data_IF_050637434810
#
_entry.id   IF_050637434810
#
_cell.length_a   1.000
_cell.length_b   1.000
_cell.length_c   1.000
_cell.angle_alpha   90.00
_cell.angle_beta   90.00
_cell.angle_gamma   90.00
#
_symmetry.space_group_name_H-M   'P 1'
#
loop_
_entity.id
_entity.type
_entity.pdbx_description
1 polymer ?
#
# COMPACT_ATOMS: atom_id res chain seq x y z
N UNK A 1 17.02 57.07 22.23
CA UNK A 1 15.67 56.71 22.48
C UNK A 1 15.16 56.11 21.37
N UNK A 2 15.91 56.25 19.98
CA UNK A 2 15.09 55.70 18.04
C UNK A 2 15.71 54.51 18.53
N UNK A 3 17.29 54.33 18.96
CA UNK A 3 17.64 53.01 18.05
C UNK A 3 17.08 51.37 19.48
N UNK A 4 16.56 52.08 20.74
CA UNK A 4 16.31 50.92 21.38
C UNK A 4 14.71 50.76 20.95
N UNK A 5 13.97 51.63 20.20
CA UNK A 5 12.74 51.30 19.70
C UNK A 5 12.72 49.93 18.24
N UNK A 6 13.92 50.47 18.08
CA UNK A 6 14.20 49.47 16.49
C UNK A 6 14.30 48.38 17.14
N UNK A 7 14.90 47.55 17.80
CA UNK A 7 15.63 46.84 18.26
C UNK A 7 15.02 45.88 18.99
N UNK A 8 13.73 46.40 19.88
CA UNK A 8 12.40 45.74 20.26
C UNK A 8 11.26 45.15 19.40
N UNK A 9 11.43 45.46 18.33
CA UNK A 9 10.53 45.62 17.03
C UNK A 9 10.95 44.49 16.34
N UNK A 10 11.96 44.29 16.06
CA UNK A 10 12.60 43.20 15.22
C UNK A 10 12.75 41.60 16.73
N UNK A 11 12.77 41.94 17.58
CA UNK A 11 12.66 41.12 18.86
C UNK A 11 11.45 40.37 18.84
N UNK A 12 10.00 41.03 18.57
CA UNK A 12 8.88 40.47 18.65
C UNK A 12 8.60 39.83 17.19
N UNK A 13 9.16 40.37 16.00
CA UNK A 13 9.02 39.66 14.48
C UNK A 13 9.04 38.13 14.89
N UNK A 14 10.39 37.90 15.74
CA UNK A 14 11.22 36.72 15.16
C UNK A 14 10.29 35.45 16.38
N UNK A 15 9.66 36.18 17.41
CA UNK A 15 8.61 35.47 17.67
C UNK A 15 7.70 34.88 17.19
N UNK A 16 7.41 35.15 16.12
CA UNK A 16 6.08 35.10 15.79
C UNK A 16 6.26 34.43 14.64
N UNK A 17 7.37 33.92 13.93
CA UNK A 17 7.57 32.91 13.33
C UNK A 17 7.78 31.58 13.94
N UNK A 18 6.64 30.86 14.40
CA UNK A 18 6.52 30.00 15.25
C UNK A 18 6.16 28.99 13.42
N UNK A 19 6.67 27.50 13.83
CA UNK A 19 6.39 26.72 12.64
C UNK A 19 4.50 26.60 12.59
N UNK A 20 4.77 27.36 11.58
CA UNK A 20 2.93 27.20 11.12
C UNK A 20 3.09 25.99 10.05
N UNK A 21 3.15 25.10 10.67
CA UNK A 21 2.26 23.80 10.78
C UNK A 21 0.73 23.89 10.30
N UNK A 22 0.47 24.16 9.16
CA UNK A 22 -1.17 23.71 8.68
C UNK A 22 -0.25 22.19 8.50
N UNK A 23 -0.70 21.99 9.83
CA UNK A 23 -1.45 20.26 9.78
C UNK A 23 -2.58 20.56 8.66
N UNK A 24 -2.74 20.60 7.36
CA UNK A 24 -3.40 20.33 6.68
C UNK A 24 -4.38 18.88 7.47
N UNK A 25 -5.42 18.92 8.40
CA UNK A 25 -6.08 17.54 9.24
C UNK A 25 -6.92 17.51 8.24
N UNK A 26 -6.61 16.27 7.90
CA UNK A 26 -7.82 15.48 6.68
C UNK A 26 -9.00 15.26 7.50
N UNK A 27 -9.80 15.32 7.88
CA UNK A 27 -11.08 15.46 8.72
C UNK A 27 -11.41 13.86 8.19
N UNK A 28 -11.65 13.53 7.05
CA UNK A 28 -11.94 12.04 6.41
C UNK A 28 -11.43 10.71 7.16
N UNK A 29 -9.42 11.20 6.61
CA UNK A 29 -9.14 9.88 7.70
C UNK A 29 -8.93 10.42 9.02
N UNK A 30 -9.17 11.06 9.92
CA UNK A 30 -9.65 11.14 11.49
C UNK A 30 -10.83 10.15 12.00
N UNK A 31 -11.73 10.71 10.80
CA UNK A 31 -12.77 9.85 11.26
C UNK A 31 -12.78 8.24 10.65
N UNK A 32 -12.10 8.32 9.85
CA UNK A 32 -12.26 6.75 9.27
C UNK A 32 -11.07 5.76 10.15
N UNK A 33 -10.11 6.84 10.86
CA UNK A 33 -9.38 5.84 11.95
C UNK A 33 -10.26 5.69 12.90
N UNK A 34 -11.36 7.05 13.48
CA UNK A 34 -12.07 6.65 14.52
C UNK A 34 -12.56 5.48 14.45
N UNK A 35 -13.59 5.01 12.86
CA UNK A 35 -14.52 4.32 13.10
C UNK A 35 -13.91 2.51 12.41
N UNK A 36 -13.08 3.42 11.70
CA UNK A 36 -12.28 1.17 10.99
C UNK A 36 -11.03 1.10 11.57
N UNK A 37 -10.15 1.62 12.27
CA UNK A 37 -9.18 1.59 12.67
C UNK A 37 -8.94 1.34 14.30
N UNK A 38 -8.51 -0.26 14.75
CA UNK A 38 -8.54 -0.75 15.96
C UNK A 38 -7.51 -0.12 16.55
N UNK A 39 -7.17 0.11 17.98
CA UNK A 39 -6.28 0.46 18.54
C UNK A 39 -4.92 0.09 18.65
N UNK A 40 -4.89 -1.32 18.15
CA UNK A 40 -3.58 -1.95 17.74
C UNK A 40 -3.05 -1.83 16.46
N UNK A 41 -4.22 -1.19 15.27
CA UNK A 41 -3.64 -0.72 14.22
C UNK A 41 -4.29 -1.92 12.72
N UNK A 42 -5.32 -2.42 13.21
CA UNK A 42 -6.01 -2.91 11.88
C UNK A 42 -6.96 -2.12 11.76
N UNK A 43 -6.95 -2.08 10.71
CA UNK A 43 -8.20 -2.08 9.53
C UNK A 43 -9.15 -2.76 9.25
N UNK A 44 -10.46 -2.87 10.18
CA UNK A 44 -11.55 -3.48 10.11
C UNK A 44 -12.57 -2.94 9.09
N UNK A 45 -12.77 -3.90 8.62
CA UNK A 45 -14.31 -4.21 8.11
C UNK A 45 -15.38 -4.79 9.04
N UNK A 46 -16.46 -3.82 9.44
CA UNK A 46 -17.27 -4.56 10.13
C UNK A 46 -18.95 -5.28 9.56
N UNK A 47 -18.44 -5.01 8.11
CA UNK A 47 -19.89 -5.47 7.25
C UNK A 47 -19.71 -6.69 7.44
N UNK A 48 -18.98 -7.44 7.67
CA UNK A 48 -18.15 -9.01 7.51
C UNK A 48 -18.61 -9.48 9.03
N UNK A 49 -19.46 -10.79 9.11
CA UNK A 49 -19.60 -11.15 11.05
C UNK A 49 -18.40 -11.49 11.20
N UNK A 50 -16.99 -11.73 10.84
CA UNK A 50 -15.87 -12.09 11.40
C UNK A 50 -15.02 -11.21 11.46
N UNK A 51 -15.31 -10.14 11.58
CA UNK A 51 -14.70 -8.79 11.60
C UNK A 51 -13.62 -8.63 10.92
N UNK A 52 -13.39 -8.80 9.43
CA UNK A 52 -12.22 -8.73 8.98
C UNK A 52 -11.04 -7.75 8.75
N UNK A 53 -10.08 -7.52 8.67
CA UNK A 53 -8.63 -7.15 7.89
C UNK A 53 -8.11 -7.54 6.92
N UNK A 54 -8.34 -7.02 5.48
CA UNK A 54 -7.19 -7.43 4.57
C UNK A 54 -6.07 -6.52 4.41
N UNK A 55 -5.20 -7.27 3.63
CA UNK A 55 -3.98 -6.52 2.99
C UNK A 55 -4.24 -5.72 2.72
N UNK A 56 -5.36 -5.34 1.47
CA UNK A 56 -5.86 -4.34 0.83
C UNK A 56 -6.22 -3.04 1.76
N UNK A 57 -6.76 -3.46 2.95
CA UNK A 57 -7.32 -2.35 3.87
C UNK A 57 -6.39 -1.62 4.53
N UNK A 58 -5.10 -2.70 4.73
CA UNK A 58 -3.76 -2.63 5.34
C UNK A 58 -2.98 -1.63 4.60
N UNK A 59 -3.20 -2.01 3.56
CA UNK A 59 -2.25 -1.49 2.42
C UNK A 59 -2.95 0.72 2.32
N UNK A 60 -3.74 0.26 2.31
CA UNK A 60 -4.62 1.49 1.63
C UNK A 60 -4.54 2.32 3.15
N UNK A 61 -5.00 2.03 4.30
CA UNK A 61 -4.28 2.77 5.61
C UNK A 61 -3.30 3.21 5.64
N UNK A 62 -2.12 2.60 5.53
CA UNK A 62 -1.00 2.63 5.23
C UNK A 62 -0.62 4.17 4.28
N UNK A 63 -1.22 4.08 2.70
CA UNK A 63 -1.19 5.46 1.65
C UNK A 63 -1.87 6.18 2.49
N UNK A 64 -3.27 6.10 3.10
CA UNK A 64 -3.84 7.51 3.83
C UNK A 64 -2.68 8.17 5.24
N UNK A 65 -2.61 7.17 5.80
CA UNK A 65 -1.30 7.64 7.08
C UNK A 65 -0.39 8.91 6.30
N UNK A 66 0.12 7.96 5.31
CA UNK A 66 1.50 8.70 4.70
C UNK A 66 1.13 9.87 4.35
N UNK A 67 -0.19 9.84 3.36
CA UNK A 67 -0.68 11.47 2.88
C UNK A 67 -1.13 12.35 3.92
N UNK A 68 -1.89 11.93 5.14
CA UNK A 68 -2.02 12.85 6.08
C UNK A 68 -0.56 13.31 6.92
N UNK A 69 0.18 12.83 6.76
CA UNK A 69 1.98 12.89 7.87
C UNK A 69 1.76 12.39 8.99
N UNK A 70 0.57 11.33 9.11
CA UNK A 70 0.25 10.68 10.46
C UNK A 70 1.19 9.76 10.59
N UNK A 71 2.54 10.12 10.96
CA UNK A 71 3.76 8.88 11.05
C UNK A 71 3.25 7.82 12.10
N UNK A 72 2.67 8.27 13.24
CA UNK A 72 2.32 7.22 14.48
C UNK A 72 1.22 5.97 14.01
N UNK A 73 0.56 6.66 13.16
CA UNK A 73 -0.99 5.90 12.65
C UNK A 73 0.15 5.16 11.52
N UNK A 74 1.09 5.59 10.94
CA UNK A 74 1.50 4.71 10.19
C UNK A 74 2.09 3.74 10.83
N UNK A 75 3.09 4.01 11.20
CA UNK A 75 3.63 3.05 12.33
C UNK A 75 3.10 1.75 13.09
N UNK A 76 2.11 1.93 13.71
CA UNK A 76 0.88 1.29 14.35
C UNK A 76 0.26 0.29 13.11
N UNK A 77 0.04 0.93 11.62
CA UNK A 77 -0.71 -0.21 10.88
C UNK A 77 0.98 -1.41 10.38
N UNK A 78 1.74 -0.53 10.12
CA UNK A 78 2.98 -1.56 9.67
C UNK A 78 3.04 -2.40 10.76
N UNK A 79 3.48 -2.22 11.63
CA UNK A 79 3.40 -3.28 12.93
C UNK A 79 2.20 -3.88 12.98
N UNK A 80 1.21 -4.03 12.90
CA UNK A 80 0.08 -4.57 12.58
C UNK A 80 0.02 -5.53 11.38
N UNK A 81 0.43 -4.87 10.23
CA UNK A 81 0.20 -5.90 9.32
C UNK A 81 2.06 -6.84 9.46
N UNK A 82 2.71 -6.08 9.58
CA UNK A 82 3.75 -7.68 9.47
C UNK A 82 3.19 -8.39 10.71
N UNK A 83 3.41 -8.11 11.74
CA UNK A 83 2.89 -9.49 13.19
C UNK A 83 1.90 -10.48 12.51
N UNK A 84 0.70 -9.89 11.78
CA UNK A 84 -0.53 -10.71 11.73
C UNK A 84 -0.93 -11.14 10.20
N UNK A 85 -0.02 -10.77 9.32
CA UNK A 85 -0.12 -10.94 7.99
C UNK A 85 0.82 -11.26 7.75
N UNK A 86 2.00 -10.98 8.30
CA UNK A 86 3.44 -11.32 7.43
C UNK A 86 4.52 -12.33 8.38
N UNK A 87 3.58 -13.28 9.11
CA UNK A 87 4.47 -13.39 10.66
C UNK A 87 5.86 -13.27 11.20
N UNK A 88 5.78 -11.86 11.17
CA UNK A 88 6.41 -10.94 11.64
C UNK A 88 7.38 -10.27 10.72
N UNK A 89 7.86 -10.72 9.34
CA UNK A 89 8.76 -10.08 8.70
C UNK A 89 8.42 -9.32 6.88
N UNK A 90 7.79 -8.70 6.44
CA UNK A 90 7.61 -8.24 5.38
C UNK A 90 9.00 -8.18 4.24
N UNK A 91 9.91 -8.15 4.82
CA UNK A 91 10.93 -8.84 4.45
C UNK A 91 10.97 -10.10 3.78
N UNK A 92 10.09 -11.24 4.24
CA UNK A 92 10.59 -12.64 5.05
C UNK A 92 9.00 -13.07 3.94
N UNK A 93 7.88 -12.10 3.71
CA UNK A 93 6.75 -12.88 3.31
C UNK A 93 5.77 -11.92 2.54
N UNK A 94 5.50 -11.97 1.52
CA UNK A 94 3.81 -12.08 1.20
C UNK A 94 2.89 -11.54 2.28
N UNK A 95 1.78 -10.35 2.63
CA UNK A 95 1.35 -10.84 3.24
C UNK A 95 -0.26 -11.33 3.18
N UNK A 96 -0.26 -12.76 4.29
CA UNK A 96 -1.80 -13.08 3.72
C UNK A 96 -3.22 -12.01 3.92
N UNK A 97 -3.49 -12.22 2.69
CA UNK A 97 -4.58 -11.39 2.44
C UNK A 97 -6.09 -11.15 3.28
N UNK A 98 -6.66 -12.31 4.18
CA UNK A 98 -7.91 -12.05 5.33
C UNK A 98 -7.40 -12.38 6.59
N UNK A 99 -7.73 -12.12 7.29
CA UNK A 99 -7.57 -12.09 8.72
C UNK A 99 -8.40 -11.49 9.29
N UNK A 100 -9.08 -12.50 10.34
CA UNK A 100 -10.51 -12.49 10.95
C UNK A 100 -10.45 -13.13 12.25
N UNK A 101 -11.89 -13.51 12.43
CA UNK A 101 -12.54 -14.38 14.08
C UNK A 101 -12.73 -15.46 12.87
N UNK A 102 -11.98 -16.29 13.58
CA UNK A 102 -12.00 -17.72 12.85
C UNK A 102 -13.68 -18.64 13.35
N UNK A 103 -13.68 -18.46 14.59
CA UNK A 103 -14.30 -19.21 15.45
C UNK A 103 -14.31 -18.35 16.83
N UNK A 104 -15.39 -18.57 17.43
CA UNK A 104 -15.74 -17.50 19.12
C UNK A 104 -14.51 -17.40 19.85
N UNK A 105 -13.52 -17.94 19.85
CA UNK A 105 -12.45 -18.31 20.77
C UNK A 105 -10.93 -17.86 20.09
N UNK A 106 -11.23 -17.94 18.10
CA UNK A 106 -9.36 -17.86 17.76
C UNK A 106 -9.73 -16.45 16.79
N UNK A 107 -9.06 -15.42 16.61
CA UNK A 107 -8.56 -14.80 15.96
C UNK A 107 -7.49 -15.48 15.19
N UNK A 108 -7.42 -15.46 13.43
CA UNK A 108 -6.59 -15.80 12.97
C UNK A 108 -6.06 -15.23 11.28
N UNK A 109 -5.08 -15.63 10.91
CA UNK A 109 -5.06 -15.13 9.50
C UNK A 109 -6.24 -16.30 8.50
N UNK A 110 -6.95 -16.28 7.91
CA UNK A 110 -8.06 -16.95 7.54
C UNK A 110 -7.70 -17.41 6.36
N UNK A 111 -6.82 -16.81 5.22
CA UNK A 111 -6.23 -17.13 4.15
C UNK A 111 -4.57 -16.60 4.23
N UNK A 112 -4.21 -17.31 3.99
CA UNK A 112 -2.33 -16.78 3.54
C UNK A 112 -2.19 -16.70 2.30
N UNK A 113 -2.33 -16.79 1.17
CA UNK A 113 -2.53 -16.46 -0.20
C UNK A 113 -2.02 -14.72 -0.09
N UNK A 114 -1.49 -14.50 -1.30
CA UNK A 114 -1.30 -12.80 -1.30
C UNK A 114 -2.56 -12.07 -2.03
N UNK A 115 -2.60 -10.99 -1.75
CA UNK A 115 -3.46 -10.07 -3.09
C UNK A 115 -2.30 -8.90 -3.36
N UNK A 116 -2.46 -9.20 -4.66
CA UNK A 116 -1.00 -8.20 -5.40
C UNK A 116 -1.26 -6.89 -5.38
N UNK A 117 -2.85 -6.43 -5.78
CA UNK A 117 -3.14 -5.01 -4.98
C UNK A 117 -2.43 -4.47 -4.68
N UNK A 118 -2.37 -5.32 -3.40
CA UNK A 118 -2.19 -4.85 -1.62
C UNK A 118 -0.44 -4.46 -1.37
N UNK A 119 -0.03 -5.83 -1.98
CA UNK A 119 1.41 -5.76 -1.71
C UNK A 119 1.71 -4.64 -2.44
N UNK A 120 1.48 -4.22 -3.80
CA UNK A 120 2.34 -3.13 -4.68
C UNK A 120 1.85 -1.74 -3.89
N UNK A 121 1.24 -1.21 -2.90
CA UNK A 121 0.41 -0.46 -2.71
C UNK A 121 1.32 -0.59 -1.08
N UNK A 122 1.28 -1.50 -0.61
CA UNK A 122 2.10 -1.44 1.31
C UNK A 122 3.86 -0.77 0.25
N UNK A 123 4.68 -1.98 -0.72
CA UNK A 123 5.71 -1.10 -1.19
C UNK A 123 6.05 -0.01 -1.47
N UNK A 124 5.08 0.68 -2.09
CA UNK A 124 4.95 1.92 -2.69
C UNK A 124 4.78 2.88 -1.47
N UNK A 125 4.35 2.56 -0.73
CA UNK A 125 3.78 3.48 0.71
C UNK A 125 4.70 3.63 1.56
N UNK A 126 5.53 2.50 2.19
CA UNK A 126 6.69 2.20 2.00
C UNK A 126 8.07 2.89 1.75
N UNK A 127 8.25 2.37 0.55
CA UNK A 127 8.73 3.19 -0.25
C UNK A 127 9.04 4.71 -0.38
N UNK A 128 7.79 5.42 0.04
CA UNK A 128 7.63 6.99 0.06
C UNK A 128 7.62 7.29 1.08
N UNK A 129 6.95 6.72 2.44
CA UNK A 129 7.57 6.65 3.38
C UNK A 129 9.03 7.08 3.99
N UNK A 130 9.92 6.21 3.48
CA UNK A 130 11.49 6.36 3.80
C UNK A 130 12.19 7.52 3.16
N UNK A 131 11.21 7.88 2.08
CA UNK A 131 11.87 8.80 1.09
C UNK A 131 11.22 10.20 1.66
N UNK A 132 9.89 10.38 2.52
CA UNK A 132 9.32 11.52 2.46
C UNK A 132 10.00 11.77 4.00
N UNK A 133 9.87 10.74 5.03
CA UNK A 133 10.32 10.60 6.25
C UNK A 133 11.78 10.80 6.31
N UNK A 134 12.37 10.36 5.48
CA UNK A 134 13.84 10.19 5.79
C UNK A 134 14.23 8.75 6.93
N UNK A 135 13.53 7.69 6.58
CA UNK A 135 13.35 6.44 7.47
C UNK A 135 13.82 5.28 6.43
N UNK A 136 15.36 5.08 6.41
CA UNK A 136 15.96 3.95 5.66
C UNK A 136 15.27 3.02 6.28
N UNK A 137 14.84 2.05 6.86
CA UNK A 137 14.20 0.95 6.87
C UNK A 137 13.05 0.87 6.33
N UNK A 138 11.84 1.82 6.11
CA UNK A 138 10.94 1.43 5.44
C UNK A 138 11.19 1.74 4.35
N UNK A 139 12.57 2.25 3.32
CA UNK A 139 12.73 2.08 2.48
C UNK A 139 13.78 0.21 1.96
N UNK A 140 14.58 -0.48 2.93
CA UNK A 140 14.83 -1.24 2.84
C UNK A 140 13.87 -2.39 2.84
N UNK A 141 12.31 -1.99 4.04
CA UNK A 141 11.19 -3.31 3.56
C UNK A 141 10.31 -3.42 2.26
N UNK A 142 10.18 -1.31 2.17
CA UNK A 142 9.28 -1.48 0.74
C UNK A 142 10.27 -2.34 -0.46
N UNK A 143 11.98 -2.11 -0.70
CA UNK A 143 12.77 -2.69 -1.88
C UNK A 143 12.71 -4.41 -1.39
N UNK A 144 12.68 -4.80 -0.05
CA UNK A 144 12.31 -6.28 0.11
C UNK A 144 11.23 -6.24 -0.10
N UNK A 145 10.04 -6.07 -0.07
CA UNK A 145 8.66 -6.74 -0.41
C UNK A 145 8.65 -6.47 -2.03
N UNK A 146 9.02 -5.63 -2.60
CA UNK A 146 8.95 -5.05 -4.12
C UNK A 146 9.79 -6.09 -4.56
N UNK A 147 10.84 -6.98 -4.29
CA UNK A 147 11.55 -8.50 -4.90
C UNK A 147 10.57 -9.62 -4.63
N UNK A 148 10.18 -9.63 -3.60
CA UNK A 148 9.34 -10.33 -3.39
C UNK A 148 7.80 -10.64 -4.19
N UNK A 149 7.64 -9.45 -4.39
CA UNK A 149 6.17 -9.62 -5.09
C UNK A 149 7.06 -9.89 -6.81
N UNK A 150 7.81 -9.49 -7.67
CA UNK A 150 8.51 -10.09 -8.55
C UNK A 150 8.54 -11.21 -8.82
N UNK A 151 9.19 -12.25 -7.77
CA UNK A 151 9.79 -13.65 -6.95
C UNK A 151 8.22 -14.46 -7.30
N UNK A 152 7.48 -14.23 -6.51
CA UNK A 152 6.19 -14.93 -6.21
C UNK A 152 5.15 -14.37 -6.38
N UNK A 153 4.68 -13.86 -7.51
CA UNK A 153 3.61 -12.93 -8.46
C UNK A 153 3.49 -13.05 -9.13
N UNK A 154 4.46 -12.68 -10.29
CA UNK A 154 5.05 -12.34 -11.53
C UNK A 154 5.50 -13.30 -12.47
N UNK A 155 4.91 -13.40 -13.39
CA UNK A 155 4.84 -14.40 -14.52
C UNK A 155 5.00 -13.88 -16.19
N UNK A 156 5.66 -14.78 -16.60
CA UNK A 156 6.33 -14.39 -18.37
C UNK A 156 4.88 -15.32 -18.76
N UNK A 157 4.03 -14.48 -19.60
CA UNK A 157 3.31 -15.09 -20.01
C UNK A 157 3.43 -15.00 -22.05
N UNK A 158 3.28 -15.89 -22.93
CA UNK A 158 3.42 -15.87 -24.53
C UNK A 158 2.64 -15.02 -25.15
N UNK A 159 3.46 -13.86 -25.79
CA UNK A 159 2.25 -13.10 -26.31
C UNK A 159 1.47 -11.77 -25.26
N UNK A 160 1.95 -11.80 -24.43
CA UNK A 160 1.65 -10.95 -23.42
C UNK A 160 3.04 -9.98 -22.52
N UNK A 161 4.03 -11.10 -22.52
CA UNK A 161 5.27 -10.26 -21.66
C UNK A 161 4.91 -10.99 -20.39
N UNK A 162 5.66 -10.25 -19.10
CA UNK A 162 6.03 -10.35 -18.15
C UNK A 162 4.78 -9.60 -17.46
N UNK A 163 3.60 -10.11 -16.67
CA UNK A 163 2.33 -10.05 -15.98
C UNK A 163 2.38 -10.08 -14.35
N UNK A 164 1.91 -8.93 -13.68
CA UNK A 164 1.43 -9.68 -12.09
C UNK A 164 0.02 -9.98 -12.43
N UNK A 165 0.61 -11.19 -11.34
CA UNK A 165 -0.81 -12.09 -10.59
C UNK A 165 -1.79 -11.57 -9.70
N UNK A 166 -3.02 -11.94 -10.05
CA UNK A 166 -4.11 -10.81 -8.84
C UNK A 166 -3.54 -11.73 -7.14
N UNK A 167 -2.69 -12.56 -6.98
CA UNK A 167 -2.14 -13.53 -6.29
C UNK A 167 -0.98 -14.71 -6.53
N UNK A 168 -0.23 -14.87 -5.28
CA UNK A 168 1.25 -15.94 -5.35
C UNK A 168 0.15 -17.21 -6.01
N UNK A 169 -0.76 -17.29 -5.40
CA UNK A 169 -1.30 -18.91 -5.77
C UNK A 169 -2.62 -18.64 -6.31
N UNK A 170 -3.18 -19.58 -7.81
CA UNK A 170 -4.46 -19.61 -7.85
C UNK A 170 -5.19 -18.97 -9.32
N UNK A 171 -4.20 -18.58 -10.00
CA UNK A 171 -4.19 -17.33 -10.94
C UNK A 171 -3.68 -17.89 -12.72
N UNK A 172 -2.52 -18.95 -12.57
CA UNK A 172 -2.01 -19.50 -13.38
C UNK A 172 -2.23 -21.52 -13.47
N UNK A 173 -2.97 -21.65 -14.82
CA UNK A 173 -2.28 -23.05 -14.63
C UNK A 173 -2.11 -23.38 -16.15
N UNK A 174 -2.66 -24.91 -16.29
CA UNK A 174 -2.64 -25.33 -17.60
C UNK A 174 -3.86 -24.57 -18.62
N UNK A 175 -4.57 -24.10 -18.36
CA UNK A 175 -5.84 -23.07 -18.76
C UNK A 175 -5.53 -22.11 -18.77
N UNK A 176 -4.72 -21.16 -18.77
CA UNK A 176 -4.32 -20.12 -18.95
C UNK A 176 -4.18 -19.12 -17.48
N UNK A 177 -4.39 -17.74 -17.78
CA UNK A 177 -4.02 -17.40 -16.83
C UNK A 177 -5.27 -16.04 -16.19
N UNK A 178 -5.47 -15.91 -14.86
CA UNK A 178 -6.64 -14.91 -14.83
C UNK A 178 -5.78 -13.49 -13.95
N UNK A 179 -6.41 -12.40 -14.31
CA UNK A 179 -6.00 -10.96 -14.14
C UNK A 179 -7.07 -9.74 -13.86
N UNK A 180 -6.17 -9.02 -12.88
CA UNK A 180 -7.46 -8.14 -12.32
C UNK A 180 -7.11 -6.56 -12.68
N UNK A 181 -7.61 -5.91 -13.65
CA UNK A 181 -7.16 -4.90 -14.18
C UNK A 181 -7.15 -3.74 -13.24
N UNK A 182 -7.30 -3.79 -12.04
CA UNK A 182 -7.56 -2.68 -11.00
C UNK A 182 -6.24 -2.79 -10.24
N UNK A 183 -5.61 -4.20 -10.95
CA UNK A 183 -4.59 -4.58 -9.25
C UNK A 183 -3.51 -3.54 -9.78
N UNK A 184 -2.97 -3.07 -10.51
CA UNK A 184 -1.58 -2.38 -10.70
C UNK A 184 -2.40 -0.49 -11.58
N UNK A 185 -2.46 -0.06 -10.64
CA UNK A 185 -2.52 1.58 -10.70
C UNK A 185 -1.23 2.32 -11.76
N UNK A 186 -1.77 2.92 -13.01
CA UNK A 186 -0.56 3.11 -13.36
C UNK A 186 0.64 4.22 -13.05
N UNK A 187 0.68 4.69 -12.09
CA UNK A 187 1.35 6.10 -11.38
C UNK A 187 2.26 5.02 -10.59
N UNK A 188 1.58 3.54 -9.86
CA UNK A 188 2.52 2.54 -9.38
C UNK A 188 3.45 2.00 -10.18
N UNK A 189 2.79 1.35 -11.56
CA UNK A 189 3.60 0.87 -12.43
C UNK A 189 4.63 1.57 -13.04
N UNK A 190 4.41 3.25 -13.02
CA UNK A 190 5.83 4.41 -13.25
C UNK A 190 6.44 4.48 -12.37
N UNK A 191 5.96 4.86 -11.35
CA UNK A 191 6.50 4.86 -10.04
C UNK A 191 8.09 3.50 -10.06
N UNK A 192 7.57 2.69 -10.00
CA UNK A 192 8.38 1.43 -9.94
C UNK A 192 9.41 0.81 -10.89
N UNK A 193 9.23 1.12 -12.39
CA UNK A 193 9.83 2.14 -13.21
C UNK A 193 11.88 1.56 -12.91
N UNK A 194 11.78 2.70 -11.80
CA UNK A 194 13.02 3.39 -11.27
C UNK A 194 13.67 1.80 -10.42
N UNK A 195 13.22 1.08 -10.16
CA UNK A 195 13.82 -0.40 -9.23
C UNK A 195 14.50 -1.39 -10.36
N UNK A 196 14.04 -0.98 -11.93
CA UNK A 196 14.74 -1.47 -13.07
C UNK A 196 13.66 -2.41 -13.41
N UNK A 197 14.45 -3.88 -14.09
CA UNK A 197 13.64 -5.09 -14.35
C UNK A 197 12.93 -5.79 -12.99
N UNK A 198 11.60 -6.10 -13.12
CA UNK A 198 10.72 -6.34 -14.61
C UNK A 198 9.96 -5.29 -14.61
N UNK A 199 10.11 -4.04 -14.02
CA UNK A 199 8.82 -2.89 -13.81
C UNK A 199 9.18 -2.27 -15.14
N UNK A 200 9.72 -1.89 -16.06
CA UNK A 200 9.58 -1.42 -17.58
C UNK A 200 8.39 -2.17 -18.15
N UNK A 201 8.95 -3.26 -17.91
CA UNK A 201 7.70 -4.75 -18.67
C UNK A 201 6.41 -4.48 -18.46
N UNK A 202 6.11 -4.47 -16.93
CA UNK A 202 5.08 -4.76 -16.22
C UNK A 202 4.53 -3.04 -15.82
N UNK A 203 4.76 -2.22 -16.13
CA UNK A 203 4.09 -0.78 -16.55
C UNK A 203 3.39 -1.43 -18.52
N UNK A 204 4.28 -1.55 -19.31
CA UNK A 204 3.60 -1.96 -20.46
C UNK A 204 2.73 -2.84 -21.02
N UNK A 205 2.99 -3.83 -20.08
CA UNK A 205 2.12 -5.03 -20.18
C UNK A 205 0.98 -5.06 -19.81
N UNK A 206 0.70 -4.27 -18.22
CA UNK A 206 -0.67 -3.54 -17.88
C UNK A 206 -1.28 -2.39 -18.70
N UNK A 207 -0.59 -1.64 -19.20
CA UNK A 207 -1.01 -0.74 -20.07
C UNK A 207 -1.99 -1.48 -21.61
N UNK A 208 -1.11 -2.41 -21.88
CA UNK A 208 -1.98 -3.19 -22.52
C UNK A 208 -3.54 -4.07 -22.13
N UNK A 209 -3.19 -4.16 -20.55
CA UNK A 209 -4.07 -4.73 -20.17
C UNK A 209 -5.20 -4.17 -20.19
N UNK A 210 -5.24 -2.70 -19.43
CA UNK A 210 -5.91 -1.86 -19.74
C UNK A 210 -7.26 -1.31 -20.60
N UNK A 211 -5.64 -1.14 -22.33
CA UNK A 211 -6.75 -0.99 -23.06
C UNK A 211 -7.46 -2.06 -23.88
N UNK A 212 -6.42 -3.47 -24.08
CA UNK A 212 -7.13 -4.31 -25.01
C UNK A 212 -8.64 -4.86 -24.23
N UNK A 213 -8.26 -4.91 -22.72
CA UNK A 213 -9.58 -5.69 -22.14
C UNK A 213 -11.35 -4.89 -22.24
N UNK A 214 -11.13 -3.58 -22.43
CA UNK A 214 -11.92 -2.91 -22.36
C UNK A 214 -12.45 -2.23 -23.85
N UNK A 215 -13.13 -3.24 -24.71
CA UNK A 215 -13.43 -3.22 -26.08
C UNK A 215 -14.27 -1.64 -25.98
N UNK A 216 -15.17 -1.70 -25.13
CA UNK A 216 -16.46 -0.59 -24.79
C UNK A 216 -16.19 0.50 -24.50
N UNK A 217 -14.80 0.86 -23.64
CA UNK A 217 -14.92 1.28 -22.71
C UNK A 217 -15.16 0.96 -21.29
N UNK A 218 -15.17 -0.15 -20.86
CA UNK A 218 -15.88 -1.02 -19.27
C UNK A 218 -14.48 -1.62 -19.63
N UNK A 219 -13.92 -1.20 -18.09
CA UNK A 219 -12.91 -2.25 -18.01
C UNK A 219 -13.40 -3.32 -16.94
N UNK A 220 -13.15 -4.92 -16.97
CA UNK A 220 -13.59 -6.00 -16.50
C UNK A 220 -13.38 -6.35 -15.33
N UNK A 221 -13.57 -6.69 -14.22
CA UNK A 221 -13.26 -6.81 -12.48
C UNK A 221 -11.81 -7.96 -12.70
N UNK A 222 -12.71 -8.89 -13.99
CA UNK A 222 -11.72 -10.16 -14.31
C UNK A 222 -11.58 -10.45 -15.25
N UNK A 223 -10.29 -11.03 -15.74
CA UNK A 223 -9.93 -11.11 -17.68
C UNK A 223 -9.07 -12.54 -17.46
N UNK A 224 -9.25 -13.27 -18.75
CA UNK A 224 -8.62 -14.53 -18.83
C UNK A 224 -7.81 -14.18 -19.99
N UNK A 225 -6.54 -14.55 -19.99
CA UNK A 225 -5.58 -14.75 -21.04
C UNK A 225 -5.66 -16.10 -21.42
N UNK A 226 -5.44 -16.92 -22.49
CA UNK A 226 -4.99 -18.20 -22.90
C UNK A 226 -4.21 -18.35 -24.40
#
# INVERSE_FOLDING_TARGET
MMKVLCGAVLSALLLAAGPVSAACQWPAWEQFKKAYVSPEGRVIDPSDARKISTSEGQSYGLFFALAANDRAGFDKLLTWTQNNLAEGDLRQHLPGWLWGKKDDEQWTLLDSNSASDSDLWIAWALLEAGRLWQQPQYTETGKALLARIVEEETVAVPGLGTMLLPGKVGFADDSGWRFNPSYLPPQLATYFVRFGAPWPALRDSNLRLLLETAPKGFTPDWVRYE
#
